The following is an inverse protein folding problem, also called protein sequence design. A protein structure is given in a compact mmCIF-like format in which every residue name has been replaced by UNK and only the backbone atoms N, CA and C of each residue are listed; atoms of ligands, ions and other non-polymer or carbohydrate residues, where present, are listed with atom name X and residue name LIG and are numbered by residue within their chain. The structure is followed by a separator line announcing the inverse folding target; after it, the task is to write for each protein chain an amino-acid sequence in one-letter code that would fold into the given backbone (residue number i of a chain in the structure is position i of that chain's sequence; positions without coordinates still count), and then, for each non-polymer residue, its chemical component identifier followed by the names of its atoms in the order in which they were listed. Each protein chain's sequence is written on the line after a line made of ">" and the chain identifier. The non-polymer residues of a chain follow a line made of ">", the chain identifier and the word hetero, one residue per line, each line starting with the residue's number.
data_IF_396914318081
#
_entry.id   IF_396914318081
#
_cell.length_a   1.000
_cell.length_b   1.000
_cell.length_c   1.000
_cell.angle_alpha   90.00
_cell.angle_beta   90.00
_cell.angle_gamma   90.00
#
_symmetry.space_group_name_H-M   'P 1'
#
loop_
_entity.id
_entity.type
_entity.pdbx_description
1 polymer ?
#
# COMPACT_ATOMS: atom_id res chain seq x y z
N UNK A 1 4.52 -17.19 -18.28
CA UNK A 1 4.18 -15.82 -18.67
C UNK A 1 6.13 -15.32 -18.59
N UNK A 2 6.92 -14.92 -19.99
CA UNK A 2 8.15 -14.39 -19.81
C UNK A 2 7.83 -13.23 -19.03
N UNK A 3 8.74 -12.94 -18.10
CA UNK A 3 9.03 -11.71 -17.28
C UNK A 3 9.21 -10.60 -18.44
N UNK A 4 10.24 -10.99 -19.48
CA UNK A 4 10.07 -9.37 -20.36
C UNK A 4 8.84 -8.89 -21.54
N UNK A 5 8.21 -10.05 -21.84
CA UNK A 5 6.90 -9.58 -22.36
C UNK A 5 5.69 -9.23 -21.25
N UNK A 6 6.41 -8.99 -20.14
CA UNK A 6 5.09 -8.41 -19.39
C UNK A 6 5.70 -6.77 -19.24
N UNK A 7 7.39 -6.86 -18.74
CA UNK A 7 7.48 -5.72 -18.32
C UNK A 7 7.71 -4.50 -19.97
N UNK A 8 8.04 -5.23 -21.02
CA UNK A 8 8.00 -4.37 -22.10
C UNK A 8 6.94 -4.98 -23.57
N UNK A 9 5.26 -4.72 -23.10
CA UNK A 9 4.54 -5.54 -23.89
C UNK A 9 4.83 -4.91 -25.17
N UNK A 10 4.71 -5.70 -25.95
CA UNK A 10 4.06 -5.25 -27.54
C UNK A 10 2.43 -4.73 -28.10
N UNK A 11 2.20 -3.51 -27.48
CA UNK A 11 1.13 -2.70 -27.44
C UNK A 11 0.27 -3.40 -29.09
N UNK A 12 -1.09 -4.57 -28.68
CA UNK A 12 -1.47 -4.66 -30.04
C UNK A 12 -2.58 -4.25 -30.34
N UNK A 13 -2.99 -3.77 -29.22
CA UNK A 13 -4.53 -2.67 -28.93
C UNK A 13 -4.11 -1.58 -28.61
N UNK A 14 -3.86 -0.29 -29.23
CA UNK A 14 -3.74 0.67 -28.67
C UNK A 14 -5.05 1.68 -27.85
N UNK A 15 -5.96 1.16 -28.38
CA UNK A 15 -7.46 2.03 -27.91
C UNK A 15 -7.59 1.68 -26.62
N UNK A 16 -7.29 0.04 -26.64
CA UNK A 16 -8.05 -0.54 -25.15
C UNK A 16 -6.56 -0.33 -24.04
N UNK A 17 -5.49 0.23 -24.43
CA UNK A 17 -4.49 0.84 -23.82
C UNK A 17 -4.88 2.10 -22.90
N UNK A 18 -5.70 2.61 -24.38
CA UNK A 18 -5.93 4.26 -24.09
C UNK A 18 -7.16 4.50 -22.95
N UNK A 19 -7.78 3.83 -23.12
CA UNK A 19 -8.94 3.28 -22.27
C UNK A 19 -8.50 3.29 -20.75
N UNK A 20 -7.40 2.05 -20.64
CA UNK A 20 -7.12 1.57 -19.19
C UNK A 20 -6.14 3.19 -19.11
N UNK A 21 -5.50 3.75 -19.81
CA UNK A 21 -4.41 4.92 -19.00
C UNK A 21 -5.75 6.03 -18.19
N UNK A 22 -7.04 5.66 -19.07
CA UNK A 22 -7.91 6.73 -18.38
C UNK A 22 -8.61 6.72 -17.28
N UNK A 23 -9.05 4.98 -17.25
CA UNK A 23 -9.74 4.60 -15.89
C UNK A 23 -8.33 4.57 -14.69
N UNK A 24 -6.82 3.97 -15.22
CA UNK A 24 -5.88 4.60 -14.25
C UNK A 24 -5.58 5.83 -13.68
N UNK A 25 -5.68 7.03 -14.57
CA UNK A 25 -5.79 8.17 -14.48
C UNK A 25 -7.20 9.12 -13.33
N UNK A 26 -7.88 7.98 -13.47
CA UNK A 26 -9.17 8.27 -12.80
C UNK A 26 -9.43 7.83 -11.14
N UNK A 27 -8.02 6.40 -11.12
CA UNK A 27 -8.05 5.96 -9.73
C UNK A 27 -7.16 5.83 -9.33
N UNK A 28 -5.83 6.29 -9.86
CA UNK A 28 -4.49 6.97 -8.91
C UNK A 28 -5.48 7.81 -7.90
N UNK A 29 -5.64 9.08 -8.34
CA UNK A 29 -6.30 10.55 -6.65
C UNK A 29 -7.07 9.57 -6.39
N UNK A 30 -7.67 8.40 -6.21
CA UNK A 30 -9.18 7.64 -5.02
C UNK A 30 -7.91 6.62 -4.25
N UNK A 31 -7.09 6.35 -5.13
CA UNK A 31 -5.95 5.59 -4.35
C UNK A 31 -5.27 6.30 -3.07
N UNK A 32 -4.32 7.28 -3.63
CA UNK A 32 -3.67 8.38 -2.58
C UNK A 32 -4.81 8.59 -1.70
N UNK A 33 -5.74 9.25 -1.81
CA UNK A 33 -6.96 9.63 -1.25
C UNK A 33 -7.09 8.77 -0.31
N UNK A 34 -7.62 7.37 -0.06
CA UNK A 34 -7.63 6.19 0.59
C UNK A 34 -6.90 5.91 1.59
N UNK A 35 -5.16 6.28 0.98
CA UNK A 35 -4.31 6.06 1.78
C UNK A 35 -3.99 6.90 2.74
N UNK A 36 -4.20 8.58 2.52
CA UNK A 36 -4.32 9.08 3.14
C UNK A 36 -5.22 9.14 4.24
N UNK A 37 -6.23 8.89 4.44
CA UNK A 37 -7.56 8.40 5.37
C UNK A 37 -7.41 7.46 5.84
N UNK A 38 -6.50 6.61 5.65
CA UNK A 38 -5.89 5.16 6.45
C UNK A 38 -4.57 5.24 6.98
N UNK A 39 -4.40 6.28 6.73
CA UNK A 39 -2.86 7.47 7.86
C UNK A 39 -3.22 7.67 8.97
N UNK A 40 -4.27 8.03 9.21
CA UNK A 40 -5.37 8.88 9.96
C UNK A 40 -5.97 7.67 11.14
N UNK A 41 -6.69 6.77 10.31
CA UNK A 41 -7.55 6.29 11.00
C UNK A 41 -7.42 4.40 10.45
N UNK A 42 -5.99 3.83 10.96
CA UNK A 42 -5.40 2.48 9.97
C UNK A 42 -6.52 1.31 9.86
N UNK A 43 -7.53 1.63 10.84
CA UNK A 43 -8.72 0.74 11.06
C UNK A 43 -10.03 0.71 10.69
N UNK A 44 -9.85 2.00 9.67
CA UNK A 44 -11.37 2.23 8.90
C UNK A 44 -11.40 1.23 7.87
N UNK A 45 -12.56 0.40 8.35
CA UNK A 45 -13.16 -0.54 7.34
C UNK A 45 -13.58 -0.23 6.00
N UNK A 46 -14.64 0.58 5.93
CA UNK A 46 -15.23 1.54 4.90
C UNK A 46 -14.13 1.94 3.76
N UNK A 47 -12.35 2.76 4.19
CA UNK A 47 -11.69 3.18 4.00
C UNK A 47 -10.70 1.77 3.00
N UNK A 48 -10.56 0.87 4.06
CA UNK A 48 -10.05 -0.69 3.59
C UNK A 48 -10.77 -0.75 2.77
N UNK A 49 -12.05 -1.33 2.49
CA UNK A 49 -13.01 -1.91 1.69
C UNK A 49 -12.80 -0.81 0.03
N UNK A 50 -12.52 0.28 0.64
CA UNK A 50 -12.55 1.47 -0.71
C UNK A 50 -11.46 1.10 -1.21
N UNK A 51 -10.54 1.09 -0.40
CA UNK A 51 -8.75 0.89 -1.34
C UNK A 51 -8.76 -0.57 -1.91
N UNK A 52 -9.38 -1.60 -0.75
CA UNK A 52 -9.53 -2.73 -1.91
C UNK A 52 -9.82 -2.86 -3.32
N UNK A 53 -11.00 -2.24 -3.08
CA UNK A 53 -12.05 -2.31 -4.61
C UNK A 53 -11.54 -1.23 -5.77
N UNK A 54 -10.70 0.07 -5.31
CA UNK A 54 -9.97 0.86 -6.48
C UNK A 54 -9.04 -0.11 -7.12
N UNK A 55 -7.87 -1.15 -5.98
CA UNK A 55 -6.89 -2.05 -7.01
C UNK A 55 -7.62 -2.85 -7.52
N UNK A 56 -8.84 -3.54 -7.22
CA UNK A 56 -8.89 -4.84 -8.16
C UNK A 56 -9.89 -4.05 -9.19
N UNK A 57 -10.47 -3.13 -8.97
CA UNK A 57 -10.89 -2.82 -10.53
C UNK A 57 -9.77 -2.15 -11.09
N UNK A 58 -8.51 -1.72 -11.07
CA UNK A 58 -7.20 -1.16 -11.84
C UNK A 58 -6.86 -2.51 -12.44
N UNK A 59 -6.90 -3.60 -11.53
CA UNK A 59 -6.53 -5.08 -12.20
C UNK A 59 -7.41 -5.65 -13.15
N UNK A 60 -8.58 -5.35 -12.83
CA UNK A 60 -10.02 -6.02 -13.47
C UNK A 60 -9.65 -5.62 -15.21
N UNK A 61 -9.79 -4.04 -15.00
CA UNK A 61 -9.61 -3.06 -16.32
C UNK A 61 -8.57 -3.60 -17.31
N UNK A 62 -7.22 -3.41 -16.50
CA UNK A 62 -5.71 -3.97 -16.92
C UNK A 62 -5.92 -5.68 -17.89
N UNK A 63 -7.15 -6.45 -17.05
CA UNK A 63 -7.46 -7.74 -17.47
C UNK A 63 -7.90 -7.74 -18.84
N UNK A 64 -9.11 -6.70 -18.75
CA UNK A 64 -10.08 -6.77 -20.01
C UNK A 64 -9.39 -5.94 -21.31
N UNK A 65 -8.13 -5.00 -20.81
CA UNK A 65 -7.07 -4.30 -21.99
C UNK A 65 -5.99 -5.40 -21.99
N UNK A 66 -6.17 -6.74 -21.88
CA UNK A 66 -5.30 -7.59 -21.78
C UNK A 66 -3.53 -6.55 -21.52
N UNK A 67 -4.25 -6.14 -20.78
CA UNK A 67 -2.55 -5.36 -20.38
C UNK A 67 -1.77 -6.01 -19.71
N UNK A 68 -0.81 -6.98 -19.30
CA UNK A 68 -0.21 -8.04 -18.53
C UNK A 68 0.04 -7.23 -17.36
N UNK A 69 1.48 -6.05 -17.74
CA UNK A 69 1.96 -5.21 -17.02
C UNK A 69 1.02 -4.55 -15.65
N UNK A 70 0.02 -4.35 -15.85
CA UNK A 70 -0.86 -3.41 -15.27
C UNK A 70 -1.63 -4.79 -14.48
N UNK A 71 -2.05 -6.30 -14.92
CA UNK A 71 -2.22 -7.48 -14.38
C UNK A 71 -1.24 -7.63 -13.08
N UNK A 72 -0.12 -7.62 -13.81
CA UNK A 72 1.31 -7.91 -12.73
C UNK A 72 1.29 -6.90 -11.24
N UNK A 73 1.37 -6.26 -11.65
CA UNK A 73 1.67 -5.00 -10.72
C UNK A 73 0.42 -5.22 -9.70
N UNK A 74 -0.76 -4.90 -10.21
CA UNK A 74 -2.16 -5.01 -9.23
C UNK A 74 -2.26 -6.26 -8.69
N UNK A 75 -2.19 -7.05 -9.34
CA UNK A 75 -2.43 -8.82 -8.29
C UNK A 75 -2.02 -8.97 -7.24
N UNK A 76 -0.59 -8.55 -7.29
CA UNK A 76 0.23 -8.28 -5.85
C UNK A 76 -0.33 -7.29 -4.53
N UNK A 77 -0.98 -6.57 -5.18
CA UNK A 77 -1.52 -5.11 -4.61
C UNK A 77 -2.73 -5.93 -3.71
N UNK A 78 -3.39 -6.19 -4.72
CA UNK A 78 -4.64 -7.06 -3.96
C UNK A 78 -4.34 -8.01 -2.71
N UNK A 79 -3.68 -8.48 -3.13
CA UNK A 79 -3.40 -9.79 -2.10
C UNK A 79 -3.02 -9.29 -1.18
N UNK A 80 -2.38 -8.33 -1.27
CA UNK A 80 -1.78 -7.57 0.20
C UNK A 80 -2.90 -6.80 1.07
N UNK A 81 -3.66 -5.78 0.14
CA UNK A 81 -4.72 -5.70 0.68
C UNK A 81 -5.85 -6.74 1.25
N UNK A 82 -6.07 -7.85 0.69
CA UNK A 82 -6.97 -8.55 1.41
C UNK A 82 -6.43 -9.12 2.26
N UNK A 83 -5.11 -9.74 3.14
CA UNK A 83 -4.27 -9.89 3.72
C UNK A 83 -4.29 -8.63 4.74
N UNK A 84 -4.26 -7.62 4.48
CA UNK A 84 -4.75 -6.10 5.46
C UNK A 84 -5.87 -6.30 6.00
N UNK A 85 -7.11 -6.30 4.88
CA UNK A 85 -8.49 -6.31 5.66
C UNK A 85 -8.86 -7.41 6.42
N UNK A 86 -7.72 -8.69 5.97
CA UNK A 86 -8.47 -9.74 7.33
C UNK A 86 -7.08 -9.76 8.77
N UNK A 87 -6.51 -8.66 8.58
CA UNK A 87 -5.41 -8.65 9.57
C UNK A 87 -4.53 -9.26 10.05
N UNK A 88 -4.32 -9.85 8.54
CA UNK A 88 -3.04 -10.53 8.64
C UNK A 88 -1.67 -9.92 8.42
N UNK A 89 -1.66 -8.73 8.55
CA UNK A 89 -0.79 -7.77 7.63
C UNK A 89 -0.77 -6.33 8.81
N UNK A 90 -0.56 -5.69 9.35
CA UNK A 90 -0.84 -4.29 9.53
C UNK A 90 -0.81 -3.22 8.57
N UNK A 91 -1.58 -2.10 8.67
CA UNK A 91 -1.51 -0.54 7.88
C UNK A 91 0.54 -0.03 8.42
N UNK A 92 1.07 -0.24 7.22
CA UNK A 92 2.42 0.78 7.42
C UNK A 92 2.31 1.94 6.36
N UNK A 93 3.40 2.97 6.88
CA UNK A 93 3.54 3.93 6.31
C UNK A 93 4.33 3.63 5.22
N UNK A 94 5.34 2.17 5.22
CA UNK A 94 6.02 1.92 3.88
C UNK A 94 5.18 0.70 2.94
N UNK A 95 4.26 -0.09 3.84
CA UNK A 95 2.95 -0.66 2.67
C UNK A 95 2.55 0.91 2.06
N UNK A 96 1.87 1.74 2.59
CA UNK A 96 1.73 3.10 1.95
C UNK A 96 2.19 3.50 0.91
N UNK A 97 3.92 3.79 1.18
CA UNK A 97 4.67 4.23 0.21
C UNK A 97 4.88 3.07 -1.19
N UNK A 98 4.71 2.10 -0.54
CA UNK A 98 5.08 0.87 -1.91
C UNK A 98 3.63 0.58 -3.19
N UNK A 99 2.67 0.98 -2.56
CA UNK A 99 1.35 1.55 -3.24
C UNK A 99 1.50 2.43 -4.09
N UNK A 100 2.02 3.54 -3.54
CA UNK A 100 2.07 4.54 -4.28
C UNK A 100 2.93 4.66 -5.57
N UNK A 101 4.17 4.14 -4.88
CA UNK A 101 5.21 3.85 -6.37
C UNK A 101 4.83 2.87 -7.18
N UNK A 102 4.13 2.01 -6.39
CA UNK A 102 3.63 0.72 -7.49
C UNK A 102 2.88 1.62 -8.55
N UNK A 103 1.98 2.04 -8.32
CA UNK A 103 0.90 2.97 -9.05
C UNK A 103 1.52 3.94 -10.19
N UNK A 104 2.19 4.68 -9.63
CA UNK A 104 3.13 5.87 -10.39
C UNK A 104 3.94 5.24 -11.35
N UNK A 105 4.53 3.84 -10.93
CA UNK A 105 5.58 3.08 -12.32
C UNK A 105 4.41 2.74 -12.85
N UNK A 106 3.09 2.01 -12.72
CA UNK A 106 2.01 1.76 -13.50
C UNK A 106 1.83 2.59 -14.96
N UNK A 107 1.54 3.98 -14.02
CA UNK A 107 1.14 5.41 -14.89
C UNK A 107 2.05 5.60 -15.41
N UNK A 108 3.26 6.05 -15.44
CA UNK A 108 4.58 6.23 -16.28
C UNK A 108 4.75 4.89 -17.31
N UNK A 109 4.65 3.81 -17.06
CA UNK A 109 4.50 2.86 -18.01
C UNK A 109 4.26 2.52 -19.31
N UNK A 110 2.58 3.25 -18.88
CA UNK A 110 1.32 2.84 -19.83
C UNK A 110 1.71 4.86 -20.42
N UNK A 111 1.64 5.45 -19.99
CA UNK A 111 2.20 7.26 -20.28
C UNK A 111 2.86 6.71 -21.60
N UNK A 112 4.45 5.87 -21.19
CA UNK A 112 5.70 5.90 -21.97
C UNK A 112 5.32 4.54 -23.29
N UNK A 113 4.77 3.94 -23.09
CA UNK A 113 3.77 2.84 -24.23
C UNK A 113 3.12 3.73 -24.91
N UNK A 114 2.07 4.71 -24.57
CA UNK A 114 1.34 5.03 -25.50
C UNK A 114 2.37 6.32 -26.32
N UNK A 115 2.97 7.06 -25.42
CA UNK A 115 4.05 7.45 -26.48
C UNK A 115 5.09 7.11 -27.34
N UNK A 116 5.11 5.78 -27.10
CA UNK A 116 6.39 4.55 -27.94
C UNK A 116 7.57 5.61 -27.32
N UNK A 117 7.82 5.21 -25.89
CA UNK A 117 9.01 5.67 -25.30
C UNK A 117 9.46 4.29 -24.70
N UNK A 118 10.52 3.99 -24.60
CA UNK A 118 11.25 3.08 -23.43
C UNK A 118 11.09 3.24 -22.25
N UNK A 119 10.40 2.05 -21.80
CA UNK A 119 10.15 2.16 -20.30
C UNK A 119 11.76 1.44 -18.94
N UNK A 120 12.61 1.99 -19.98
CA UNK A 120 13.59 0.54 -19.15
C UNK A 120 14.31 1.39 -17.93
N UNK A 121 13.95 2.58 -17.91
CA UNK A 121 14.16 3.24 -16.10
C UNK A 121 13.28 3.39 -15.48
N UNK A 122 12.45 2.62 -15.54
CA UNK A 122 10.63 2.92 -14.67
C UNK A 122 10.94 1.77 -13.66
N UNK A 123 12.47 0.61 -13.78
CA UNK A 123 12.86 -0.48 -12.86
C UNK A 123 11.35 -1.86 -12.74
N UNK A 124 10.62 -1.82 -14.10
CA UNK A 124 9.64 -2.46 -13.93
C UNK A 124 9.66 -3.78 -13.39
N UNK A 125 11.25 -4.89 -14.40
CA UNK A 125 11.68 -5.85 -13.82
C UNK A 125 11.67 -6.21 -11.75
N UNK A 126 11.89 -5.29 -11.32
CA UNK A 126 12.49 -4.76 -10.06
C UNK A 126 11.05 -5.03 -9.57
N UNK A 127 10.20 -4.29 -9.87
CA UNK A 127 9.26 -4.25 -8.99
C UNK A 127 8.60 -4.95 -9.55
N UNK A 128 7.96 -5.73 -10.33
CA UNK A 128 7.10 -6.74 -10.80
C UNK A 128 7.44 -8.33 -9.45
N UNK A 129 8.90 -7.88 -9.69
CA UNK A 129 9.22 -9.28 -9.23
C UNK A 129 9.14 -9.23 -7.66
N UNK A 130 9.46 -7.80 -7.26
CA UNK A 130 9.25 -7.49 -5.67
C UNK A 130 8.04 -7.71 -5.36
N UNK A 131 6.74 -7.00 -5.33
CA UNK A 131 5.41 -7.07 -5.39
C UNK A 131 5.29 -8.62 -5.09
N UNK A 132 5.36 -9.37 -6.46
CA UNK A 132 5.05 -11.17 -5.91
C UNK A 132 5.72 -11.61 -4.73
N UNK A 133 6.56 -11.14 -4.52
CA UNK A 133 7.58 -11.63 -3.23
C UNK A 133 7.00 -11.06 -1.80
N UNK A 134 6.57 -9.60 -2.22
CA UNK A 134 6.04 -8.89 -0.65
C UNK A 134 4.40 -9.70 -0.70
N UNK A 135 3.26 -9.98 -1.58
CA UNK A 135 2.30 -10.29 -1.44
C UNK A 135 2.49 -12.17 -0.47
N UNK A 136 3.73 -12.77 -0.77
CA UNK A 136 4.00 -13.97 0.08
C UNK A 136 4.56 -13.68 1.41
N UNK A 137 5.13 -12.23 1.82
CA UNK A 137 5.88 -12.08 2.58
C UNK A 137 5.82 -12.41 4.27
N UNK A 138 6.16 -12.77 5.42
CA UNK A 138 6.10 -12.59 6.77
C UNK A 138 5.32 -11.38 7.19
N UNK A 139 4.49 -11.28 8.29
CA UNK A 139 4.12 -9.88 8.71
C UNK A 139 5.02 -9.54 9.66
N UNK A 140 6.14 -10.13 10.32
CA UNK A 140 7.23 -9.58 10.90
C UNK A 140 8.87 -9.16 9.37
N UNK A 141 8.62 -9.10 8.46
CA UNK A 141 9.23 -8.95 7.78
C UNK A 141 9.02 -7.81 6.74
N UNK A 142 7.22 -7.95 5.87
CA UNK A 142 6.96 -6.84 5.21
C UNK A 142 7.16 -5.85 5.58
N UNK A 143 7.35 -4.52 6.20
CA UNK A 143 8.13 -3.70 5.87
C UNK A 143 9.11 -3.28 6.11
N UNK A 144 10.66 -4.18 5.93
CA UNK A 144 11.52 -4.30 5.56
C UNK A 144 11.70 -4.97 4.35
N UNK A 145 11.13 -5.75 3.74
CA UNK A 145 11.13 -5.85 2.20
C UNK A 145 10.28 -4.76 1.21
N UNK A 146 9.38 -4.09 2.00
CA UNK A 146 8.73 -2.76 1.45
C UNK A 146 9.69 -1.58 1.18
N UNK A 147 10.85 -1.64 2.31
CA UNK A 147 11.68 -0.39 2.16
C UNK A 147 12.96 -0.73 1.41
N UNK A 148 13.09 -2.22 1.26
CA UNK A 148 14.24 -2.23 0.42
C UNK A 148 13.69 -2.85 -0.95
N UNK A 149 12.64 -3.15 -1.52
CA UNK A 149 12.10 -2.83 -2.68
C UNK A 149 11.81 -1.17 -3.34
N UNK A 150 10.83 -0.45 -2.55
CA UNK A 150 11.04 1.33 -2.58
C UNK A 150 12.39 1.55 -3.00
N UNK A 151 14.12 1.18 -2.32
CA UNK A 151 15.12 1.59 -2.29
C UNK A 151 15.27 1.17 -3.71
N UNK A 152 15.48 0.05 -4.56
CA UNK A 152 15.31 -0.87 -4.74
C UNK A 152 14.86 -0.17 -6.46
N UNK A 153 13.68 0.12 -6.64
CA UNK A 153 12.82 1.24 -7.37
C UNK A 153 13.18 2.32 -7.59
N UNK A 154 13.24 3.16 -6.65
CA UNK A 154 13.11 4.63 -6.89
C UNK A 154 14.39 5.21 -6.83
N UNK A 155 15.47 4.04 -6.34
CA UNK A 155 17.11 4.43 -6.32
C UNK A 155 16.89 5.65 -5.18
N UNK A 156 16.14 5.73 -4.32
CA UNK A 156 16.28 6.30 -2.85
C UNK A 156 15.95 5.48 -2.11
N UNK A 157 16.07 5.83 -0.43
CA UNK A 157 15.61 5.12 0.64
C UNK A 157 14.48 5.62 0.98
N UNK A 158 12.81 5.49 1.70
CA UNK A 158 11.76 5.85 1.54
C UNK A 158 11.61 7.09 2.32
N UNK A 159 11.45 7.97 2.40
CA UNK A 159 10.82 9.28 2.97
C UNK A 159 9.78 8.91 3.55
N UNK A 160 9.78 8.54 4.93
CA UNK A 160 8.67 8.34 5.83
C UNK A 160 8.23 9.56 6.32
N UNK A 161 6.68 10.15 6.33
CA UNK A 161 6.70 11.53 6.82
C UNK A 161 7.17 11.27 8.43
N UNK A 162 7.78 11.90 8.70
CA UNK A 162 8.35 12.51 10.29
C UNK A 162 7.38 11.71 11.25
N UNK A 163 7.47 10.80 11.83
CA UNK A 163 6.67 10.75 13.25
C UNK A 163 7.20 10.95 14.71
N UNK A 164 7.65 12.51 14.26
CA UNK A 164 7.83 13.16 15.88
C UNK A 164 7.28 13.59 16.75
N UNK A 165 5.89 12.74 16.84
CA UNK A 165 5.11 13.06 17.99
C UNK A 165 4.38 12.19 18.87
N UNK A 166 5.20 10.83 18.10
CA UNK A 166 4.28 10.17 19.27
C UNK A 166 5.28 9.63 20.33
N UNK A 167 5.10 10.12 21.36
CA UNK A 167 5.72 10.21 22.63
C UNK A 167 5.13 8.78 23.46
N UNK A 168 6.26 8.17 23.55
CA UNK A 168 5.34 6.40 24.17
C UNK A 168 4.67 6.60 24.92
N UNK A 169 2.97 6.56 25.47
CA UNK A 169 2.34 6.64 26.52
C UNK A 169 2.91 5.65 27.47
N UNK A 170 3.48 6.47 28.60
CA UNK A 170 3.67 5.92 29.86
C UNK A 170 2.91 4.83 30.17
N UNK A 171 3.75 3.96 30.49
CA UNK A 171 3.19 2.56 31.61
C UNK A 171 1.89 2.91 31.63
N UNK A 172 0.92 2.01 31.95
CA UNK A 172 -0.26 1.97 32.88
C UNK A 172 0.49 1.59 34.12
N UNK A 173 0.12 2.80 35.16
CA UNK A 173 0.70 2.02 36.28
C UNK A 173 -0.06 0.54 36.77
N UNK A 174 0.57 -0.21 36.97
CA UNK A 174 -0.18 -1.58 37.80
C UNK A 174 -1.10 -1.12 39.13
N UNK A 175 -2.10 -1.86 39.43
CA UNK A 175 -2.94 -1.64 40.66
C UNK A 175 -2.77 -2.59 41.83
N UNK A 176 -1.07 -2.14 42.08
CA UNK A 176 -0.72 -2.41 43.25
C UNK A 176 -0.12 -1.39 44.05
N UNK A 177 -1.34 -0.81 44.98
CA UNK A 177 -1.03 -0.05 45.75
C UNK A 177 -2.12 1.08 46.25
N UNK A 178 -3.08 0.73 46.82
CA UNK A 178 -4.16 1.58 47.87
C UNK A 178 -4.76 0.68 48.72
N UNK A 179 -3.58 0.16 49.74
CA UNK A 179 -4.11 0.38 51.42
C UNK A 179 -3.52 1.63 51.86
N UNK A 180 -4.84 2.21 51.40
CA UNK A 180 -5.30 3.50 52.35
C UNK A 180 -5.97 3.46 53.08
N UNK A 181 -5.66 3.39 54.54
CA UNK A 181 -6.29 2.98 55.59
C UNK A 181 -7.54 4.35 55.67
N UNK A 182 -8.95 4.03 56.01
CA UNK A 182 -10.10 4.60 56.03
C UNK A 182 -10.21 4.86 57.77
N UNK A 183 -10.09 6.23 57.66
CA UNK A 183 -9.75 7.02 58.74
C UNK A 183 -11.72 7.07 59.25
N UNK A 184 -12.09 6.27 60.22
CA UNK A 184 -13.14 5.86 60.49
C UNK A 184 -13.81 7.21 61.81
N UNK A 185 -12.85 8.31 61.20
CA UNK A 185 -13.40 9.76 62.75
C UNK A 185 -14.33 10.89 62.26
N UNK A 186 -14.74 10.55 61.14
CA UNK A 186 -16.30 11.20 60.32
C UNK A 186 -17.66 11.02 60.86
N UNK A 187 -17.71 10.08 61.50
CA UNK A 187 -19.11 9.75 61.70
C UNK A 187 -19.70 9.73 63.63
N UNK A 188 -19.51 10.85 63.92
CA UNK A 188 -19.71 11.17 65.52
C UNK A 188 -19.81 13.03 65.57
N UNK A 189 -20.47 13.30 64.77
CA UNK A 189 -21.44 14.68 65.33
C UNK A 189 -22.95 14.62 64.39
N UNK A 190 -23.82 13.79 64.56
CA UNK A 190 -25.02 14.74 64.45
C UNK A 190 -26.32 13.75 64.58
#
# INVERSE_FOLDING_TARGET
>A
MDLRSIIAPVIQDREALEEFADVLSERAPEIEHEISLLRKSPLNRDTISSLFRAVHNIKGDASLCKFDLGVAIAHPIETMMARFREGAIPFSDLLAEMILLAIDRLELATEALLAKKSVDNLQLAILVQGLDALAQESTEQIDAACADLIEAVSGFPPVLPNISSRTPRSSIPSPEQKNATIDLQFFRSL
#
